data_IF_119145450667
#
_entry.id   IF_119145450667
#
_cell.length_a   1.000
_cell.length_b   1.000
_cell.length_c   1.000
_cell.angle_alpha   90.00
_cell.angle_beta   90.00
_cell.angle_gamma   90.00
#
_symmetry.space_group_name_H-M   'P 1'
#
loop_
_entity.id
_entity.type
_entity.pdbx_description
1 polymer ?
#
# COMPACT_ATOMS: atom_id res chain seq x y z
N UNK A 1 -26.82 18.66 -21.86
CA UNK A 1 -26.61 19.21 -20.48
C UNK A 1 -25.14 19.30 -20.36
N UNK A 2 -24.40 20.40 -19.80
CA UNK A 2 -23.21 20.99 -19.94
C UNK A 2 -22.44 20.37 -18.38
N UNK A 3 -21.24 19.22 -18.63
CA UNK A 3 -21.09 18.79 -18.07
C UNK A 3 -20.08 19.53 -17.05
N UNK A 4 -19.95 19.28 -15.73
CA UNK A 4 -18.79 20.13 -14.45
C UNK A 4 -17.40 18.71 -14.92
N UNK A 5 -16.39 20.18 -15.91
CA UNK A 5 -14.82 19.49 -14.88
C UNK A 5 -14.47 19.25 -13.84
N UNK A 6 -14.15 18.07 -12.90
CA UNK A 6 -13.34 18.11 -11.85
C UNK A 6 -12.40 16.90 -11.71
N UNK A 7 -11.59 16.62 -10.79
CA UNK A 7 -10.57 15.58 -10.31
C UNK A 7 -11.24 14.25 -10.39
N UNK A 8 -10.77 13.14 -10.48
CA UNK A 8 -11.63 11.92 -9.71
C UNK A 8 -12.03 11.98 -8.29
N UNK A 9 -11.24 12.71 -7.61
CA UNK A 9 -11.25 13.15 -6.32
C UNK A 9 -12.45 13.72 -5.98
N UNK A 10 -12.62 15.13 -6.18
CA UNK A 10 -13.54 15.63 -6.55
C UNK A 10 -15.05 15.54 -7.13
N UNK A 11 -14.84 14.41 -7.61
CA UNK A 11 -15.89 13.29 -8.21
C UNK A 11 -16.52 12.20 -7.45
N UNK A 12 -15.90 12.38 -6.43
CA UNK A 12 -15.92 11.06 -5.46
C UNK A 12 -15.34 9.72 -4.71
N UNK A 13 -14.12 9.88 -6.19
CA UNK A 13 -13.53 8.77 -6.80
C UNK A 13 -12.03 8.83 -5.79
N UNK A 14 -11.58 7.80 -5.02
CA UNK A 14 -10.34 7.63 -4.42
C UNK A 14 -9.52 7.56 -5.30
N UNK A 15 -8.10 7.20 -5.20
CA UNK A 15 -7.01 6.72 -5.68
C UNK A 15 -7.20 5.70 -6.39
N UNK A 16 -7.19 4.82 -4.87
CA UNK A 16 -7.59 3.22 -5.15
C UNK A 16 -8.76 2.86 -6.45
N UNK A 17 -9.78 3.45 -6.11
CA UNK A 17 -10.96 3.21 -6.75
C UNK A 17 -10.56 3.63 -8.51
N UNK A 18 -9.81 4.95 -8.94
CA UNK A 18 -9.08 4.88 -9.84
C UNK A 18 -8.52 4.02 -10.70
N UNK A 19 -7.83 3.72 -9.38
CA UNK A 19 -6.53 2.31 -10.20
C UNK A 19 -7.96 0.97 -10.61
N UNK A 20 -8.59 0.78 -9.32
CA UNK A 20 -8.97 -0.28 -9.67
C UNK A 20 -10.00 -0.78 -11.27
N UNK A 21 -10.90 0.70 -11.29
CA UNK A 21 -11.38 0.81 -12.30
C UNK A 21 -10.40 0.55 -13.55
N UNK A 22 -9.10 1.24 -14.05
CA UNK A 22 -8.58 1.38 -14.74
C UNK A 22 -7.74 -0.54 -15.11
N UNK A 23 -7.43 -1.13 -13.86
CA UNK A 23 -7.55 -2.40 -14.03
C UNK A 23 -8.42 -2.96 -14.53
N UNK A 24 -9.45 -2.91 -14.04
CA UNK A 24 -10.72 -3.61 -14.86
C UNK A 24 -10.90 -3.05 -16.31
N UNK A 25 -10.53 -1.91 -16.63
CA UNK A 25 -11.05 -1.59 -18.13
C UNK A 25 -9.16 -2.43 -18.81
N UNK A 26 -8.40 -2.41 -18.42
CA UNK A 26 -7.00 -3.29 -18.57
C UNK A 26 -7.57 -4.48 -19.42
N UNK A 27 -8.32 -5.20 -18.13
CA UNK A 27 -8.87 -6.78 -18.48
C UNK A 27 -9.92 -6.72 -19.10
N UNK A 28 -10.52 -6.18 -19.31
CA UNK A 28 -12.04 -5.83 -20.31
C UNK A 28 -11.18 -5.88 -21.66
N UNK A 29 -10.24 -5.17 -22.14
CA UNK A 29 -9.62 -5.07 -23.28
C UNK A 29 -8.34 -5.96 -23.66
N UNK A 30 -8.43 -7.32 -22.93
CA UNK A 30 -7.64 -8.19 -23.56
C UNK A 30 -6.51 -7.88 -22.69
N UNK A 31 -5.88 -7.22 -21.85
CA UNK A 31 -4.95 -7.01 -20.93
C UNK A 31 -4.13 -5.21 -21.22
N UNK A 32 -4.04 -5.30 -22.49
CA UNK A 32 -4.19 -3.59 -22.76
C UNK A 32 -4.92 -2.57 -23.00
N UNK A 33 -4.87 -1.45 -22.11
CA UNK A 33 -6.24 -0.26 -22.99
C UNK A 33 -4.81 0.72 -23.31
N UNK A 34 -5.90 1.40 -24.01
CA UNK A 34 -5.62 2.86 -24.26
C UNK A 34 -5.87 3.90 -23.37
N UNK A 35 -4.60 5.17 -23.10
CA UNK A 35 -5.45 6.18 -22.40
C UNK A 35 -6.52 6.67 -22.62
N UNK A 36 -7.49 7.08 -23.71
CA UNK A 36 -9.02 7.36 -23.78
C UNK A 36 -9.89 5.99 -23.43
N UNK A 37 -9.36 4.97 -23.62
CA UNK A 37 -10.20 3.88 -23.08
C UNK A 37 -10.46 4.21 -21.11
N UNK A 38 -9.12 3.76 -20.98
CA UNK A 38 -8.93 4.22 -19.31
C UNK A 38 -10.04 5.48 -18.89
N UNK A 39 -10.02 7.08 -19.45
CA UNK A 39 -10.59 8.19 -19.26
C UNK A 39 -12.16 7.49 -19.67
N UNK A 40 -12.80 7.12 -20.64
CA UNK A 40 -14.14 6.84 -20.87
C UNK A 40 -14.47 6.18 -19.80
N UNK A 41 -13.72 5.09 -19.06
CA UNK A 41 -14.26 3.65 -18.35
C UNK A 41 -14.90 4.52 -16.75
N UNK A 42 -13.63 5.98 -16.50
CA UNK A 42 -13.75 6.86 -14.95
C UNK A 42 -15.20 8.22 -15.56
N UNK A 43 -15.21 8.18 -16.55
CA UNK A 43 -16.30 9.38 -17.63
C UNK A 43 -17.26 8.39 -17.70
N UNK A 44 -17.58 7.47 -17.59
CA UNK A 44 -19.14 6.67 -17.35
C UNK A 44 -19.17 6.89 -16.36
N UNK A 45 -18.56 6.64 -15.15
CA UNK A 45 -19.23 6.79 -13.72
C UNK A 45 -19.25 8.54 -13.57
N UNK A 46 -18.61 9.20 -13.89
CA UNK A 46 -18.80 10.68 -13.06
C UNK A 46 -20.45 11.34 -14.56
N UNK A 47 -20.29 10.62 -15.48
CA UNK A 47 -21.16 11.74 -16.41
C UNK A 47 -22.66 11.78 -15.92
N UNK A 48 -23.06 10.41 -15.31
CA UNK A 48 -24.00 10.38 -14.95
C UNK A 48 -24.59 11.38 -13.30
N UNK A 49 -23.67 11.71 -12.87
CA UNK A 49 -23.36 12.66 -11.73
C UNK A 49 -23.58 14.49 -12.21
N UNK A 50 -23.22 14.36 -13.69
CA UNK A 50 -23.11 15.67 -14.26
C UNK A 50 -21.86 16.24 -14.34
N UNK A 51 -20.74 15.43 -14.02
CA UNK A 51 -19.46 15.43 -13.68
C UNK A 51 -18.74 14.93 -14.98
N UNK A 52 -17.00 15.66 -15.04
CA UNK A 52 -16.73 14.74 -16.34
C UNK A 52 -14.95 15.29 -15.72
N UNK A 53 -14.12 14.38 -16.01
CA UNK A 53 -12.36 14.29 -15.86
C UNK A 53 -11.64 15.84 -16.37
N UNK A 54 -11.59 16.89 -15.31
CA UNK A 54 -10.53 17.87 -16.25
C UNK A 54 -9.06 17.76 -16.17
N UNK A 55 -8.20 17.97 -17.15
CA UNK A 55 -7.17 18.00 -17.44
C UNK A 55 -6.54 17.45 -16.19
N UNK A 56 -6.25 18.19 -14.83
CA UNK A 56 -5.73 18.35 -13.70
C UNK A 56 -6.11 16.42 -13.15
N UNK A 57 -7.45 16.27 -13.48
CA UNK A 57 -7.96 14.78 -13.32
C UNK A 57 -7.26 13.83 -14.38
N UNK A 58 -7.49 14.23 -15.23
CA UNK A 58 -6.22 13.36 -16.50
C UNK A 58 -5.18 12.98 -16.04
N UNK A 59 -4.64 13.66 -15.39
CA UNK A 59 -3.21 13.76 -15.16
C UNK A 59 -3.02 13.29 -13.51
N UNK A 60 -3.53 13.73 -12.76
CA UNK A 60 -3.97 12.68 -11.42
C UNK A 60 -3.98 11.41 -11.63
N UNK A 61 -5.13 11.02 -12.57
CA UNK A 61 -5.04 9.23 -12.86
C UNK A 61 -4.11 9.13 -13.54
N UNK A 62 -3.47 9.48 -14.67
CA UNK A 62 -1.88 9.38 -15.21
C UNK A 62 -1.11 8.77 -13.74
N UNK A 63 -0.78 9.58 -13.01
CA UNK A 63 -0.28 9.56 -12.02
C UNK A 63 -0.12 8.11 -11.36
N UNK A 64 -1.54 8.29 -11.09
CA UNK A 64 -1.60 6.88 -9.94
C UNK A 64 -1.83 5.27 -11.01
N UNK A 65 -1.76 5.37 -12.18
CA UNK A 65 -1.34 4.23 -13.00
C UNK A 65 0.26 4.18 -12.96
N UNK A 66 0.62 5.41 -13.70
CA UNK A 66 1.99 4.98 -14.02
C UNK A 66 3.20 5.03 -13.02
N UNK A 67 2.86 5.57 -12.00
CA UNK A 67 3.59 5.71 -10.55
C UNK A 67 3.37 4.32 -9.31
N UNK A 68 1.63 5.08 -9.14
CA UNK A 68 1.56 4.17 -7.90
C UNK A 68 1.11 2.61 -8.23
N UNK A 69 0.16 2.13 -9.28
CA UNK A 69 0.26 1.18 -9.82
C UNK A 69 1.05 0.36 -10.68
N UNK A 70 2.29 0.94 -10.86
CA UNK A 70 3.52 0.28 -11.81
C UNK A 70 4.26 -0.15 -10.71
N UNK A 71 4.52 0.80 -9.59
CA UNK A 71 5.24 0.22 -8.33
C UNK A 71 4.93 -0.47 -7.44
N UNK A 72 3.27 -0.78 -7.31
CA UNK A 72 2.76 -2.13 -6.68
C UNK A 72 2.58 -3.10 -7.89
N UNK A 73 3.48 -2.85 -8.93
CA UNK A 73 3.59 -4.43 -9.54
C UNK A 73 2.19 -5.14 -10.83
N UNK A 74 1.50 -3.63 -10.25
CA UNK A 74 -0.13 -4.46 -11.31
C UNK A 74 0.09 -4.19 -12.69
N UNK A 75 0.96 -2.78 -12.99
CA UNK A 75 0.99 -2.75 -14.89
C UNK A 75 2.26 -2.65 -14.68
N UNK A 76 2.76 -3.11 -16.20
CA UNK A 76 3.84 -3.01 -16.99
C UNK A 76 4.43 -1.21 -16.70
N UNK A 77 5.53 -0.81 -16.29
CA UNK A 77 6.32 0.42 -16.78
C UNK A 77 5.92 0.55 -18.42
N UNK A 78 6.01 2.08 -18.20
CA UNK A 78 5.36 2.68 -19.67
C UNK A 78 6.43 1.98 -20.59
N UNK A 79 6.49 1.74 -21.85
CA UNK A 79 7.04 0.94 -22.92
C UNK A 79 6.87 1.94 -24.56
N UNK A 80 7.88 2.63 -24.57
CA UNK A 80 7.35 3.04 -26.32
C UNK A 80 7.00 2.53 -27.97
N UNK A 81 8.09 0.79 -27.57
CA UNK A 81 7.34 0.19 -28.85
C UNK A 81 6.11 -0.68 -28.32
N UNK A 82 5.48 -0.51 -27.22
CA UNK A 82 4.07 -1.16 -27.14
C UNK A 82 2.79 0.27 -25.91
N UNK A 83 2.72 0.85 -26.93
CA UNK A 83 1.06 1.46 -26.92
C UNK A 83 0.41 1.17 -26.21
N UNK A 84 0.57 1.81 -24.92
CA UNK A 84 -1.30 1.64 -23.92
C UNK A 84 -0.39 1.40 -22.61
N UNK A 85 -1.87 1.00 -21.86
CA UNK A 85 -1.02 0.29 -20.48
C UNK A 85 -1.21 -1.26 -20.78
N UNK A 86 -0.59 -1.97 -19.94
CA UNK A 86 -0.28 -3.69 -19.95
C UNK A 86 -0.27 -3.99 -18.61
N UNK A 87 -1.29 -4.74 -18.38
CA UNK A 87 -1.62 -4.93 -16.98
C UNK A 87 -0.86 -6.55 -16.68
N UNK A 88 -0.24 -6.75 -15.17
CA UNK A 88 0.72 -7.58 -15.46
C UNK A 88 -0.54 -8.94 -14.73
N UNK A 89 0.35 -10.42 -14.16
CA UNK A 89 -1.01 -11.59 -13.70
C UNK A 89 -0.92 -11.06 -12.36
N UNK A 90 -0.57 -10.04 -11.36
CA UNK A 90 -0.58 -9.26 -10.02
C UNK A 90 -1.69 -8.19 -10.29
N UNK A 91 -1.29 -7.43 -11.46
CA UNK A 91 -2.70 -7.00 -11.79
C UNK A 91 -3.99 -7.03 -11.99
N UNK A 92 -3.87 -8.50 -12.67
CA UNK A 92 -5.32 -9.31 -12.86
C UNK A 92 -5.56 -9.67 -11.75
N UNK A 93 -5.35 -10.28 -11.03
CA UNK A 93 -5.90 -10.96 -9.72
C UNK A 93 -6.63 -9.71 -8.75
N UNK A 94 -5.93 -8.77 -8.66
CA UNK A 94 -6.64 -6.85 -7.77
C UNK A 94 -7.61 -7.02 -8.71
N UNK A 95 -7.48 -6.90 -10.17
CA UNK A 95 -8.87 -6.47 -10.58
C UNK A 95 -10.04 -7.31 -10.70
N UNK A 96 -9.57 -8.31 -10.68
CA UNK A 96 -10.94 -10.13 -10.12
C UNK A 96 -11.49 -9.74 -8.55
N UNK A 97 -10.42 -9.59 -7.84
CA UNK A 97 -10.58 -9.10 -6.24
C UNK A 97 -11.68 -8.56 -5.99
N UNK A 98 -11.64 -6.96 -6.38
CA UNK A 98 -12.07 -5.78 -5.66
C UNK A 98 -11.43 -5.06 -4.57
N UNK A 99 -12.06 -4.21 -4.52
CA UNK A 99 -12.11 -3.31 -3.19
C UNK A 99 -12.29 -4.07 -1.88
N UNK A 100 -11.32 -4.42 -0.85
CA UNK A 100 -11.49 -4.76 0.50
C UNK A 100 -11.04 -3.99 1.75
N UNK A 101 -12.16 -3.85 2.95
CA UNK A 101 -11.50 -2.71 4.01
C UNK A 101 -11.07 -3.87 5.56
N UNK A 102 -10.34 -3.46 5.88
CA UNK A 102 -9.82 -3.73 7.58
C UNK A 102 -10.31 -3.04 8.22
N UNK A 103 -10.52 -3.29 9.58
CA UNK A 103 -10.41 -2.73 10.58
C UNK A 103 -9.24 -2.45 11.23
N UNK A 104 -8.62 -1.02 11.63
CA UNK A 104 -7.85 -0.32 12.66
C UNK A 104 -8.10 0.48 13.32
N UNK A 105 -6.92 0.80 14.46
CA UNK A 105 -7.26 2.11 15.87
C UNK A 105 -7.09 2.96 14.93
N UNK A 106 -7.79 4.37 15.36
CA UNK A 106 -6.95 5.25 15.59
C UNK A 106 -6.53 5.82 17.01
N UNK A 107 -5.12 5.78 17.23
CA UNK A 107 -4.50 6.12 18.63
C UNK A 107 -4.83 7.03 19.76
N UNK A 108 -5.10 8.15 18.76
CA UNK A 108 -5.97 9.53 19.52
C UNK A 108 -7.27 9.45 20.26
N UNK A 109 -8.20 8.83 19.44
CA UNK A 109 -9.55 8.45 19.72
C UNK A 109 -9.34 6.95 20.72
N UNK A 110 -9.05 6.20 20.48
CA UNK A 110 -9.08 5.10 20.59
C UNK A 110 -10.64 3.83 19.84
N UNK A 111 -10.90 4.39 18.72
CA UNK A 111 -11.92 4.28 18.21
C UNK A 111 -11.63 3.16 16.71
N UNK A 112 -12.13 2.29 16.63
CA UNK A 112 -11.89 1.45 15.52
C UNK A 112 -12.61 1.99 14.25
N UNK A 113 -11.64 2.47 13.40
CA UNK A 113 -12.52 2.86 12.50
C UNK A 113 -12.11 1.84 10.70
N UNK A 114 -12.63 1.60 9.75
CA UNK A 114 -12.73 0.58 8.70
C UNK A 114 -11.66 1.62 7.61
N UNK A 115 -11.09 1.15 7.48
CA UNK A 115 -9.40 1.54 6.20
C UNK A 115 -9.77 0.58 5.57
N UNK A 116 -9.23 0.73 4.10
CA UNK A 116 -8.64 0.29 2.53
C UNK A 116 -7.64 -0.92 2.67
N UNK A 117 -8.07 -2.05 2.77
CA UNK A 117 -7.12 -2.65 2.94
C UNK A 117 -6.65 -3.46 1.33
N UNK A 118 -4.81 -3.75 1.31
CA UNK A 118 -4.59 -4.25 -0.06
C UNK A 118 -4.30 -3.17 -1.38
N UNK A 119 -4.58 -1.63 -0.24
CA UNK A 119 -4.07 -1.03 -1.30
C UNK A 119 -2.82 -0.98 -2.33
N UNK A 120 -3.05 -0.34 -3.50
CA UNK A 120 -2.02 -0.01 -4.64
C UNK A 120 -0.57 0.43 -3.49
N UNK A 121 -0.73 1.57 -2.78
CA UNK A 121 0.43 2.38 -2.48
C UNK A 121 0.85 0.94 -0.97
N UNK A 122 0.01 0.51 -0.72
CA UNK A 122 0.31 -0.43 0.65
C UNK A 122 1.20 -1.13 0.35
N UNK A 123 1.07 -2.00 -0.87
CA UNK A 123 1.65 -3.13 -1.92
C UNK A 123 3.21 -2.76 -2.37
N UNK A 124 3.12 -1.42 -2.61
CA UNK A 124 4.23 -0.40 -3.42
C UNK A 124 5.35 -0.30 -1.76
N UNK A 125 4.72 0.31 -1.51
CA UNK A 125 5.54 0.04 0.22
C UNK A 125 5.87 -1.07 0.81
N UNK A 126 4.91 -1.94 0.64
CA UNK A 126 6.12 -3.51 1.37
C UNK A 126 6.87 -3.99 0.52
N UNK A 127 7.26 -3.87 -1.18
CA UNK A 127 7.57 -4.34 -2.19
C UNK A 127 9.36 -3.12 -1.49
N UNK A 128 8.80 -1.52 -1.16
CA UNK A 128 9.66 -1.16 -1.02
C UNK A 128 10.96 -1.45 0.64
N UNK A 129 9.76 -1.97 1.30
CA UNK A 129 10.49 -2.53 2.94
C UNK A 129 10.98 -3.75 2.51
N UNK A 130 11.04 -4.54 1.28
CA UNK A 130 11.38 -5.72 1.02
C UNK A 130 12.65 -5.59 0.45
N UNK A 131 12.78 -4.08 -0.66
CA UNK A 131 13.99 -3.83 -0.95
C UNK A 131 14.99 -3.11 0.22
N UNK A 132 14.76 -2.62 1.21
CA UNK A 132 15.47 -2.09 2.26
C UNK A 132 15.87 -3.39 3.08
N UNK A 133 14.95 -4.63 3.54
CA UNK A 133 15.22 -5.60 4.27
C UNK A 133 16.65 -6.31 3.52
N UNK A 134 16.33 -6.45 2.23
CA UNK A 134 17.53 -7.06 1.32
C UNK A 134 18.72 -6.28 1.66
N UNK A 135 18.63 -5.13 1.58
CA UNK A 135 19.74 -4.22 1.84
C UNK A 135 20.43 -4.20 3.16
N UNK A 136 19.76 -4.10 4.09
CA UNK A 136 20.45 -4.76 5.67
C UNK A 136 20.26 -5.74 5.76
N UNK A 137 20.23 -6.77 5.28
CA UNK A 137 20.21 -8.25 5.43
C UNK A 137 20.64 -8.90 4.00
N UNK A 138 21.43 -8.74 3.45
CA UNK A 138 21.94 -9.25 2.34
C UNK A 138 22.22 -10.42 2.08
N UNK A 139 22.85 -11.32 3.42
CA UNK A 139 23.04 -12.88 3.56
C UNK A 139 21.61 -13.47 4.31
N UNK A 140 20.61 -13.12 3.63
CA UNK A 140 19.20 -13.55 3.86
C UNK A 140 18.53 -13.60 2.38
N UNK A 141 17.80 -15.46 2.34
CA UNK A 141 16.95 -15.13 1.04
C UNK A 141 15.57 -15.07 1.71
N UNK A 142 14.92 -14.24 1.12
CA UNK A 142 13.41 -13.23 1.63
C UNK A 142 12.42 -14.09 0.42
N UNK A 143 11.60 -14.14 1.51
CA UNK A 143 10.18 -14.72 1.01
C UNK A 143 9.27 -13.87 0.83
N UNK A 144 8.65 -13.49 -0.28
CA UNK A 144 7.14 -13.30 -0.33
C UNK A 144 5.95 -13.77 0.25
N UNK A 145 5.00 -14.05 1.66
CA UNK A 145 4.03 -14.77 1.59
C UNK A 145 2.84 -14.53 1.08
N UNK A 146 2.94 -13.10 1.19
CA UNK A 146 1.26 -12.60 0.43
C UNK A 146 0.94 -13.06 -0.55
N UNK A 147 1.70 -13.92 -2.08
CA UNK A 147 1.33 -14.09 -2.60
C UNK A 147 0.12 -14.95 -2.68
N UNK A 148 -0.07 -16.10 -1.86
CA UNK A 148 -1.26 -16.26 -1.39
C UNK A 148 -1.38 -16.38 -0.28
N UNK A 149 -2.99 -15.54 0.08
CA UNK A 149 -3.20 -15.57 1.77
C UNK A 149 -4.05 -16.44 2.14
N UNK A 150 -4.06 -17.65 1.89
CA UNK A 150 -4.78 -18.63 1.94
C UNK A 150 -3.60 -19.29 2.65
N UNK A 151 -2.59 -19.04 2.35
CA UNK A 151 -1.07 -19.56 3.34
C UNK A 151 -0.61 -18.51 4.45
N UNK A 152 -1.10 -16.85 4.08
CA UNK A 152 -0.39 -16.54 4.74
C UNK A 152 -0.64 -16.24 6.33
N UNK A 153 -0.01 -16.86 7.25
CA UNK A 153 0.10 -16.93 9.12
C UNK A 153 0.89 -15.30 9.64
N UNK A 154 0.35 -14.37 8.98
CA UNK A 154 0.67 -13.26 9.41
C UNK A 154 1.84 -12.35 9.31
N UNK A 155 2.59 -12.59 8.49
CA UNK A 155 3.96 -12.30 8.58
C UNK A 155 4.12 -12.20 6.74
N UNK A 156 4.90 -10.84 6.14
CA UNK A 156 4.61 -10.48 4.91
C UNK A 156 5.80 -11.20 4.18
N UNK A 157 6.93 -11.05 5.00
CA UNK A 157 8.22 -11.79 4.86
C UNK A 157 8.69 -12.85 5.69
N UNK A 158 9.68 -13.56 5.25
CA UNK A 158 10.25 -14.65 6.06
C UNK A 158 12.02 -14.21 5.15
N UNK A 159 13.00 -14.03 5.98
CA UNK A 159 14.52 -14.07 5.52
C UNK A 159 15.08 -15.23 6.34
N UNK A 160 15.59 -15.90 5.31
CA UNK A 160 16.44 -17.43 5.75
C UNK A 160 17.74 -17.24 5.37
N UNK A 161 18.63 -17.20 6.59
CA UNK A 161 19.91 -16.71 6.58
C UNK A 161 20.66 -17.67 5.34
N UNK A 162 21.41 -17.27 4.57
CA UNK A 162 22.49 -18.11 3.92
C UNK A 162 23.75 -18.25 4.75
N UNK A 163 24.55 -19.82 4.90
CA UNK A 163 25.03 -19.95 5.58
C UNK A 163 25.34 -20.06 6.91
N UNK A 164 26.47 -20.76 7.80
CA UNK A 164 26.36 -20.95 8.88
C UNK A 164 27.32 -19.65 9.74
N UNK A 165 26.67 -18.83 10.00
CA UNK A 165 27.38 -17.83 11.03
C UNK A 165 26.93 -17.95 12.72
N UNK A 166 28.17 -18.20 13.41
CA UNK A 166 27.82 -18.15 14.84
C UNK A 166 27.63 -16.68 15.36
N UNK A 167 26.64 -16.68 16.21
CA UNK A 167 25.64 -15.45 16.63
C UNK A 167 24.64 -14.25 15.67
N UNK A 168 24.49 -15.02 14.67
CA UNK A 168 23.20 -14.27 13.44
C UNK A 168 21.71 -14.93 13.91
N UNK A 169 20.80 -14.28 13.84
CA UNK A 169 19.58 -15.33 13.95
C UNK A 169 19.37 -15.71 12.59
N UNK A 170 18.89 -17.00 12.43
CA UNK A 170 19.17 -18.46 11.19
C UNK A 170 18.08 -17.59 10.46
N UNK A 171 16.68 -17.16 11.08
CA UNK A 171 15.32 -16.54 10.56
C UNK A 171 15.10 -15.32 11.03
N UNK A 172 14.65 -14.70 9.92
CA UNK A 172 14.09 -13.32 10.23
C UNK A 172 12.51 -13.29 9.72
N UNK A 173 11.57 -12.38 10.07
CA UNK A 173 10.47 -11.76 9.61
C UNK A 173 9.82 -10.92 9.53
N UNK A 174 9.27 -10.10 8.66
CA UNK A 174 8.46 -8.85 8.97
C UNK A 174 7.09 -9.15 8.20
N UNK A 175 6.51 -7.88 9.16
CA UNK A 175 4.79 -8.14 9.03
C UNK A 175 5.12 -6.08 8.53
N UNK A 176 4.61 -5.83 7.40
CA UNK A 176 4.63 -4.41 7.10
C UNK A 176 2.80 -3.64 6.88
N UNK A 177 2.84 -2.76 7.46
CA UNK A 177 1.80 -1.82 7.44
C UNK A 177 1.84 -0.73 7.34
N UNK A 178 0.97 0.27 6.07
CA UNK A 178 0.94 0.80 5.39
C UNK A 178 -0.08 1.83 5.91
N UNK A 179 0.20 2.73 6.81
CA UNK A 179 -1.03 3.29 7.86
C UNK A 179 -0.95 4.72 8.08
N UNK A 180 -2.12 5.60 8.11
CA UNK A 180 -1.97 7.03 8.33
C UNK A 180 -1.28 7.02 9.62
N UNK A 181 -0.48 7.97 10.38
CA UNK A 181 0.50 7.98 11.28
C UNK A 181 -0.41 8.31 12.61
N UNK A 182 -1.65 8.20 12.81
CA UNK A 182 -2.78 8.06 14.02
C UNK A 182 -3.25 6.89 14.02
N UNK A 183 -3.11 5.84 13.09
CA UNK A 183 -3.70 4.56 12.97
C UNK A 183 -2.75 3.47 13.37
N UNK A 184 -3.07 2.31 14.00
CA UNK A 184 -2.75 1.18 14.79
C UNK A 184 -3.16 0.01 14.12
N UNK A 185 -2.30 -1.18 14.01
CA UNK A 185 -3.22 -1.95 13.62
C UNK A 185 -4.42 -2.69 14.74
N UNK A 186 -5.04 -3.19 14.23
CA UNK A 186 -5.68 -4.36 14.98
C UNK A 186 -5.21 -4.85 15.84
N UNK A 187 -5.81 -5.37 17.04
CA UNK A 187 -5.50 -6.59 17.77
C UNK A 187 -5.37 -7.82 17.47
N UNK A 188 -6.37 -8.18 16.67
CA UNK A 188 -6.68 -9.39 16.06
C UNK A 188 -5.18 -9.17 14.83
N UNK A 189 -4.84 -8.27 14.08
CA UNK A 189 -3.47 -8.14 13.00
C UNK A 189 -2.84 -8.66 14.00
N UNK A 190 -2.65 -7.68 14.93
CA UNK A 190 -1.01 -7.92 15.72
C UNK A 190 -0.97 -9.04 16.83
N UNK A 191 -2.03 -9.86 16.86
CA UNK A 191 -2.45 -11.28 17.65
C UNK A 191 -1.31 -12.37 16.11
N UNK A 192 -2.82 -11.93 15.33
CA UNK A 192 -2.09 -12.94 14.01
C UNK A 192 -0.75 -12.44 13.69
N UNK A 193 -0.17 -11.41 13.65
CA UNK A 193 1.78 -11.36 13.45
C UNK A 193 1.99 -11.99 14.59
N UNK A 194 1.98 -12.25 15.66
CA UNK A 194 3.19 -13.01 17.22
C UNK A 194 2.59 -14.44 16.71
N UNK A 195 1.58 -14.61 16.39
CA UNK A 195 1.31 -16.21 16.14
C UNK A 195 1.70 -16.84 15.15
N UNK A 196 2.49 -15.69 14.18
CA UNK A 196 2.44 -16.32 13.02
C UNK A 196 4.39 -16.25 13.30
N UNK A 197 4.48 -15.53 14.29
CA UNK A 197 6.17 -15.51 14.20
C UNK A 197 6.46 -17.17 15.51
N UNK A 198 6.16 -17.15 16.09
CA UNK A 198 5.92 -18.40 17.12
C UNK A 198 5.75 -19.15 16.25
N UNK A 199 4.75 -19.59 15.55
CA UNK A 199 4.49 -20.85 15.18
C UNK A 199 5.77 -21.47 13.47
N UNK A 200 6.34 -20.16 13.40
CA UNK A 200 7.41 -20.44 12.46
C UNK A 200 9.05 -19.90 12.83
N UNK A 201 8.99 -20.39 14.46
CA UNK A 201 10.06 -20.30 15.04
C UNK A 201 11.29 -18.57 14.77
N UNK A 202 10.52 -18.04 14.47
CA UNK A 202 11.81 -16.91 13.77
C UNK A 202 12.01 -16.58 14.68
N UNK A 203 13.28 -15.98 14.71
CA UNK A 203 14.61 -16.01 15.75
C UNK A 203 14.56 -14.26 15.86
N UNK A 204 14.32 -13.53 14.86
CA UNK A 204 13.97 -11.64 15.08
C UNK A 204 12.68 -11.51 14.38
N UNK A 205 11.56 -11.08 14.63
CA UNK A 205 10.50 -10.32 14.34
C UNK A 205 10.28 -8.99 14.16
N UNK A 206 10.25 -8.62 12.62
CA UNK A 206 9.85 -6.71 12.54
C UNK A 206 8.88 -6.77 12.16
N UNK A 207 8.28 -5.17 12.69
CA UNK A 207 7.37 -5.13 12.48
C UNK A 207 7.24 -3.35 12.43
N UNK A 208 6.65 -3.13 10.65
CA UNK A 208 7.14 -2.36 9.98
C UNK A 208 6.05 -1.07 9.69
N UNK A 209 5.72 -0.32 10.36
CA UNK A 209 4.31 0.41 9.79
C UNK A 209 4.99 1.95 9.71
N UNK A 210 4.13 2.67 9.19
CA UNK A 210 4.11 4.19 8.51
C UNK A 210 3.32 4.82 9.90
N UNK A 211 1.79 3.80 10.54
CA UNK A 211 1.52 4.28 11.30
C UNK A 211 2.18 4.49 12.94
N UNK A 212 1.22 4.10 13.63
CA UNK A 212 1.72 4.15 15.18
C UNK A 212 1.16 2.77 16.02
N UNK A 213 1.69 2.11 17.12
CA UNK A 213 1.46 1.32 17.79
C UNK A 213 0.77 1.94 19.01
N UNK A 214 -1.01 1.05 19.46
CA UNK A 214 -1.43 1.78 20.62
C UNK A 214 -0.04 0.96 21.74
N UNK A 215 -0.40 1.33 23.10
CA UNK A 215 0.01 1.49 24.40
C UNK A 215 0.34 -0.41 24.74
N UNK A 216 -0.31 -0.93 24.64
CA UNK A 216 -0.64 -2.24 24.99
C UNK A 216 0.27 -3.58 23.88
N UNK A 217 0.23 -2.85 22.75
CA UNK A 217 1.06 -3.61 21.54
C UNK A 217 2.54 -2.77 21.47
N UNK A 218 3.09 -1.65 21.96
CA UNK A 218 4.53 -1.43 22.00
C UNK A 218 4.90 -2.37 23.76
N UNK A 219 4.33 -2.46 24.43
CA UNK A 219 4.73 -3.60 25.81
C UNK A 219 4.64 -5.05 25.33
N UNK A 220 3.90 -5.39 24.48
CA UNK A 220 3.86 -6.67 23.74
C UNK A 220 5.17 -7.20 23.40
N UNK A 221 5.21 -6.02 22.15
CA UNK A 221 6.56 -5.71 21.01
C UNK A 221 7.87 -5.90 21.64
N UNK A 222 8.26 -5.20 23.04
CA UNK A 222 9.08 -5.49 23.72
C UNK A 222 8.90 -6.44 24.57
N UNK A 223 7.96 -7.38 25.63
CA UNK A 223 8.34 -8.47 25.65
C UNK A 223 8.75 -9.29 25.06
N UNK A 224 8.23 -9.39 23.73
CA UNK A 224 8.37 -10.11 22.64
C UNK A 224 9.79 -10.28 21.75
N UNK A 225 10.52 -9.07 22.05
CA UNK A 225 11.29 -9.12 21.74
C UNK A 225 11.15 -8.77 20.28
N UNK A 226 9.87 -8.12 19.40
CA UNK A 226 9.56 -7.64 18.12
C UNK A 226 10.34 -5.91 17.92
N UNK A 227 11.25 -6.22 16.97
CA UNK A 227 12.01 -4.71 16.13
C UNK A 227 11.17 -3.73 15.55
N UNK A 228 10.23 -3.04 16.42
CA UNK A 228 9.57 -1.79 15.72
C UNK A 228 10.09 -0.70 15.00
N UNK A 229 10.04 -0.67 13.75
CA UNK A 229 10.04 0.58 12.69
C UNK A 229 8.61 1.43 12.35
N UNK A 230 8.57 2.40 13.14
CA UNK A 230 7.38 3.11 13.63
C UNK A 230 7.13 4.45 12.68
N UNK A 231 6.77 5.03 11.53
CA UNK A 231 6.94 6.36 11.19
C UNK A 231 7.40 6.23 10.05
N UNK A 232 7.05 7.48 9.23
CA UNK A 232 7.86 7.23 7.59
C UNK A 232 9.64 7.72 8.20
N UNK A 233 9.65 8.80 9.03
CA UNK A 233 10.90 9.22 9.11
C UNK A 233 11.93 8.33 10.06
N UNK A 234 11.64 6.96 10.57
CA UNK A 234 12.62 6.46 11.15
C UNK A 234 13.03 5.55 9.70
N UNK A 235 11.90 4.27 9.19
CA UNK A 235 11.81 4.24 7.66
C UNK A 235 12.97 4.75 6.98
N UNK A 236 12.61 6.73 7.25
CA UNK A 236 13.06 6.55 5.66
C UNK A 236 14.97 7.03 6.08
N UNK A 237 15.00 6.88 7.56
CA UNK A 237 16.46 6.86 7.65
C UNK A 237 17.09 5.84 7.70
N UNK A 238 16.24 4.37 8.50
CA UNK A 238 16.82 3.11 8.01
C UNK A 238 17.35 2.78 6.37
N UNK A 239 16.35 3.60 5.48
CA UNK A 239 16.55 3.10 4.18
C UNK A 239 17.71 3.88 3.24
N UNK A 240 18.11 5.42 3.83
CA UNK A 240 19.05 6.03 3.64
C UNK A 240 20.90 5.85 4.18
N UNK A 241 20.40 4.73 5.49
CA UNK A 241 22.01 3.72 5.75
C UNK A 241 22.42 2.84 4.51
N UNK A 242 21.67 2.63 4.19
CA UNK A 242 21.42 1.54 3.36
C UNK A 242 21.36 1.71 1.63
N UNK A 243 21.77 3.53 1.19
CA UNK A 243 21.83 4.08 0.64
C UNK A 243 20.58 3.49 -0.47
N UNK A 244 19.48 3.60 -0.49
CA UNK A 244 17.70 3.44 -0.68
C UNK A 244 17.73 4.71 -0.38
N UNK A 245 17.07 5.46 -2.22
CA UNK A 245 15.94 7.02 -1.38
C UNK A 245 14.56 6.51 -0.93
N UNK A 246 14.34 7.30 -0.44
CA UNK A 246 12.52 7.67 -0.04
C UNK A 246 11.93 6.91 -0.38
N UNK A 247 11.03 6.29 0.22
CA UNK A 247 9.35 5.80 -0.02
C UNK A 247 8.73 6.88 -0.84
N UNK A 248 8.24 7.24 -2.43
CA UNK A 248 7.76 8.70 -3.15
C UNK A 248 6.59 8.69 -3.15
N UNK A 249 5.97 7.51 -1.99
CA UNK A 249 4.51 7.98 -1.94
C UNK A 249 3.93 7.93 -0.86
N UNK A 250 4.48 8.35 -0.12
CA UNK A 250 4.23 9.20 1.38
C UNK A 250 3.19 9.78 1.45
N UNK A 251 3.29 10.62 0.42
CA UNK A 251 2.14 11.98 0.07
C UNK A 251 0.86 11.53 -0.52
N UNK A 252 0.09 11.92 0.29
CA UNK A 252 -1.19 12.12 -0.26
C UNK A 252 -1.19 13.05 -1.64
N UNK A 253 -1.84 12.68 -2.50
CA UNK A 253 -1.69 14.01 -3.45
C UNK A 253 -2.80 15.08 -3.48
N UNK A 254 -2.27 16.34 -2.86
CA UNK A 254 -3.07 17.47 -3.03
C UNK A 254 -4.07 17.10 -3.27
N UNK A 255 -5.03 17.03 -2.89
CA UNK A 255 -6.76 17.15 -3.84
C UNK A 255 -7.36 15.60 -2.93
N UNK A 256 -7.12 14.91 -2.07
CA UNK A 256 -7.73 13.89 -0.87
C UNK A 256 -8.18 14.75 -0.07
N UNK A 257 -8.80 15.25 0.20
CA UNK A 257 -9.85 16.08 1.35
C UNK A 257 -9.28 16.58 2.69
N UNK A 258 -9.02 17.77 2.35
CA UNK A 258 -9.06 18.14 3.87
C UNK A 258 -9.79 20.16 3.95
N UNK A 259 -10.30 20.25 3.17
CA UNK A 259 -11.26 21.11 2.57
C UNK A 259 -12.46 21.36 3.08
N UNK A 260 -12.75 20.51 4.09
CA UNK A 260 -13.89 19.91 5.24
C UNK A 260 -13.65 20.37 6.32
N UNK A 261 -13.29 21.38 7.06
CA UNK A 261 -13.18 21.67 8.49
C UNK A 261 -12.80 23.79 8.91
N UNK A 262 -12.78 24.10 7.74
CA UNK A 262 -12.60 25.98 7.79
C UNK A 262 -13.75 26.70 8.01
N UNK A 263 -14.66 26.10 7.42
CA UNK A 263 -16.19 26.93 6.82
C UNK A 263 -17.45 27.02 7.80
N UNK A 264 -17.26 27.06 9.28
CA UNK A 264 -17.93 27.11 10.85
C UNK A 264 -17.45 28.16 11.31
N UNK A 265 -16.57 28.47 11.31
CA UNK A 265 -16.28 29.98 12.36
C UNK A 265 -16.19 31.43 11.69
N UNK A 266 -17.17 31.64 10.75
CA UNK A 266 -17.77 32.76 10.05
C UNK A 266 -18.86 32.84 9.95
N UNK A 267 -19.56 32.94 11.19
CA UNK A 267 -20.94 33.54 11.35
C UNK A 267 -21.06 34.67 12.97
#
# INVERSE_FOLDING_TARGET
>A
MKLKPVTGTEGGLTGEEQIQLALTEIVRNGGTASTQSIYAAIEAILNPRGLTLSEQGKASLRFFINKVAVAAGFVYPHDKTNPGWRITERGREVALRGATTETAIDVDSGLVQEIPSNTARGEAFELYVLRVLKAAYPYYAWHHQGRDKRNERGVDFVGKRIGDSRGEPATLAAQVKFHKPNIAPTEREWLKFLSGCFARRIDVALFVTTGRLTSEQRREAQEAGVVVLEGKDEITRLAALHHIGPFDLFEEIAGSADAGLDAASAQ
#
